data_IF_018547745427
#
_entry.id   IF_018547745427
#
_cell.length_a   1.000
_cell.length_b   1.000
_cell.length_c   1.000
_cell.angle_alpha   90.00
_cell.angle_beta   90.00
_cell.angle_gamma   90.00
#
_symmetry.space_group_name_H-M   'P 1'
#
loop_
_entity.id
_entity.type
_entity.pdbx_description
1 polymer ?
#
# COMPACT_ATOMS: atom_id res chain seq x y z
N UNK A 1 -5.80 7.38 36.87
CA UNK A 1 -5.94 6.47 36.07
C UNK A 1 -6.71 6.39 35.32
N UNK A 2 -7.27 7.30 33.86
CA UNK A 2 -8.28 6.78 32.99
C UNK A 2 -8.65 5.27 32.51
N UNK A 3 -9.84 5.31 33.25
CA UNK A 3 -10.39 3.55 32.60
C UNK A 3 -10.49 3.33 31.34
N UNK A 4 -9.52 2.28 31.25
CA UNK A 4 -9.91 1.67 29.57
C UNK A 4 -11.18 1.32 29.27
N UNK A 5 -11.60 1.68 28.30
CA UNK A 5 -12.79 1.84 27.75
C UNK A 5 -12.45 0.27 26.65
N UNK A 6 -12.79 -0.68 27.21
CA UNK A 6 -12.47 -1.97 26.62
C UNK A 6 -13.59 -2.42 25.49
N UNK A 7 -13.96 -2.29 24.20
CA UNK A 7 -14.71 -2.88 23.01
C UNK A 7 -15.11 -4.72 23.37
N UNK A 8 -16.09 -4.55 23.43
CA UNK A 8 -17.27 -6.35 23.33
C UNK A 8 -16.88 -6.25 21.84
N UNK A 9 -16.44 -7.38 20.76
CA UNK A 9 -17.01 -7.49 20.08
C UNK A 9 -17.99 -8.54 19.98
N UNK A 10 -18.43 -9.06 18.29
CA UNK A 10 -19.36 -10.21 18.47
C UNK A 10 -18.87 -11.88 18.64
N UNK A 11 -17.40 -12.06 18.71
CA UNK A 11 -16.51 -13.14 19.40
C UNK A 11 -15.37 -12.91 20.19
N UNK A 12 -14.95 -13.82 20.71
CA UNK A 12 -13.49 -13.52 21.60
C UNK A 12 -12.39 -13.51 20.62
N UNK A 13 -12.31 -13.62 19.52
CA UNK A 13 -11.39 -12.81 18.41
C UNK A 13 -11.57 -11.76 18.12
N UNK A 14 -12.50 -11.16 17.87
CA UNK A 14 -12.74 -9.91 17.51
C UNK A 14 -13.10 -8.89 18.56
N UNK A 15 -13.30 -8.90 20.05
CA UNK A 15 -13.01 -8.57 21.02
C UNK A 15 -11.53 -8.19 21.00
N UNK A 16 -10.76 -9.44 21.32
CA UNK A 16 -9.25 -9.17 21.65
C UNK A 16 -8.60 -8.73 20.30
N UNK A 17 -8.77 -8.69 19.05
CA UNK A 17 -8.52 -7.94 18.18
C UNK A 17 -8.81 -6.12 18.28
N UNK A 18 -9.97 -5.86 18.28
CA UNK A 18 -10.48 -4.71 18.37
C UNK A 18 -9.27 -3.97 19.74
N UNK A 19 -9.47 -4.54 20.76
CA UNK A 19 -9.02 -4.05 21.76
C UNK A 19 -6.85 -3.63 21.93
N UNK A 20 -6.52 -5.12 21.00
CA UNK A 20 -5.42 -4.74 20.48
C UNK A 20 -4.98 -3.83 19.97
N UNK A 21 -5.38 -3.80 18.98
CA UNK A 21 -5.59 -2.77 17.17
C UNK A 21 -5.49 -1.59 17.96
N UNK A 22 -6.67 -0.51 18.82
CA UNK A 22 -6.86 0.52 19.81
C UNK A 22 -5.48 0.78 20.68
N UNK A 23 -4.83 -0.18 21.61
CA UNK A 23 -3.85 0.05 22.09
C UNK A 23 -2.41 0.23 21.40
N UNK A 24 -2.05 -0.50 20.19
CA UNK A 24 -1.17 -0.30 18.91
C UNK A 24 -1.50 1.08 18.41
N UNK A 25 -2.52 1.29 18.19
CA UNK A 25 -2.73 2.84 17.49
C UNK A 25 -2.58 4.19 18.46
N UNK A 26 -2.92 3.35 19.66
CA UNK A 26 -2.67 4.68 20.61
C UNK A 26 -1.26 4.37 21.32
N UNK A 27 0.17 4.04 21.11
CA UNK A 27 0.86 3.69 21.64
C UNK A 27 0.97 3.07 22.65
N UNK A 28 0.25 2.67 22.98
CA UNK A 28 0.05 2.57 24.25
C UNK A 28 0.76 0.92 24.91
N UNK A 29 0.71 0.07 23.66
CA UNK A 29 2.13 -1.05 23.41
C UNK A 29 3.01 -0.96 22.42
N UNK A 30 4.16 -1.88 22.47
CA UNK A 30 4.98 -1.84 21.72
C UNK A 30 4.84 -3.27 20.67
N UNK A 31 5.18 -3.49 19.70
CA UNK A 31 5.74 -4.53 19.53
C UNK A 31 5.78 -5.66 19.71
N UNK A 32 6.91 -5.49 20.71
CA UNK A 32 7.32 -6.62 21.28
C UNK A 32 6.76 -7.18 22.35
N UNK A 33 5.74 -5.91 23.04
CA UNK A 33 4.78 -6.30 23.98
C UNK A 33 3.57 -7.13 23.45
N UNK A 34 3.33 -7.23 22.14
CA UNK A 34 1.89 -7.51 21.31
C UNK A 34 1.28 -9.38 22.09
N UNK A 35 2.26 -9.95 21.70
CA UNK A 35 2.19 -11.43 22.16
C UNK A 35 1.74 -11.39 23.95
N UNK A 36 2.10 -11.01 24.30
CA UNK A 36 1.88 -10.88 25.98
C UNK A 36 0.62 -10.26 25.95
N UNK A 37 0.18 -8.94 25.42
CA UNK A 37 -1.09 -8.33 25.86
C UNK A 37 -1.96 -9.12 25.20
N UNK A 38 -1.83 -9.62 23.96
CA UNK A 38 -3.10 -10.71 23.58
C UNK A 38 -3.05 -11.90 24.44
N UNK A 39 -1.75 -12.78 24.75
CA UNK A 39 -2.11 -13.32 26.03
C UNK A 39 -3.13 -13.00 27.19
N UNK A 40 -2.85 -11.55 28.06
CA UNK A 40 -3.12 -11.52 29.21
C UNK A 40 -5.27 -10.68 28.73
N UNK A 41 -5.06 -10.07 27.02
CA UNK A 41 -6.60 -10.03 27.02
C UNK A 41 -7.23 -11.42 27.13
N UNK A 42 -6.67 -12.28 26.08
CA UNK A 42 -6.99 -13.92 26.14
C UNK A 42 -7.64 -14.24 27.76
N UNK A 43 -6.71 -14.12 28.54
CA UNK A 43 -7.32 -14.73 29.88
C UNK A 43 -8.33 -13.54 30.12
N UNK A 44 -8.45 -12.25 30.46
CA UNK A 44 -9.35 -11.55 30.63
C UNK A 44 -10.85 -11.74 30.70
N UNK A 45 -10.81 -11.87 29.23
CA UNK A 45 -12.29 -11.84 28.35
C UNK A 45 -12.58 -13.59 28.39
N UNK A 46 -12.21 -14.79 28.56
CA UNK A 46 -12.34 -15.81 28.43
C UNK A 46 -13.83 -16.29 29.59
N UNK A 47 -14.25 -15.63 29.99
CA UNK A 47 -15.12 -15.64 31.48
C UNK A 47 -16.56 -15.26 30.64
N UNK A 48 -16.14 -14.30 29.77
CA UNK A 48 -17.13 -14.03 28.84
C UNK A 48 -17.41 -14.35 27.63
N UNK A 49 -16.80 -15.46 26.95
CA UNK A 49 -16.82 -15.54 25.61
C UNK A 49 -16.66 -17.60 26.34
N UNK A 50 -16.93 -18.59 26.72
CA UNK A 50 -16.67 -19.35 27.79
C UNK A 50 -16.52 -20.74 26.92
N UNK A 51 -16.88 -20.70 25.52
CA UNK A 51 -17.27 -21.80 24.80
C UNK A 51 -16.78 -21.70 23.41
N UNK A 52 -15.37 -20.70 23.47
CA UNK A 52 -14.77 -20.02 22.29
C UNK A 52 -13.32 -20.35 22.55
N UNK A 53 -12.59 -20.88 21.90
CA UNK A 53 -11.03 -20.87 21.79
C UNK A 53 -10.61 -19.46 21.15
N UNK A 54 -9.74 -19.68 20.99
CA UNK A 54 -8.99 -18.31 20.48
C UNK A 54 -7.43 -19.05 19.88
N UNK A 55 -7.37 -19.62 18.81
CA UNK A 55 -6.09 -19.02 18.02
C UNK A 55 -5.21 -17.95 18.50
N UNK A 56 -4.48 -18.13 19.53
CA UNK A 56 -3.57 -16.79 19.42
C UNK A 56 -2.66 -16.36 18.76
N UNK A 57 -1.93 -17.36 17.49
CA UNK A 57 -1.26 -17.21 16.40
C UNK A 57 -1.70 -16.50 15.72
N UNK A 58 -2.95 -16.99 14.74
CA UNK A 58 -3.65 -16.74 14.01
C UNK A 58 -4.33 -15.06 14.31
N UNK A 59 -4.49 -14.48 15.83
CA UNK A 59 -4.80 -13.71 15.85
C UNK A 59 -3.38 -12.64 15.84
N UNK A 60 -2.06 -13.06 16.59
CA UNK A 60 -1.34 -12.17 16.14
C UNK A 60 -0.66 -12.42 14.73
N UNK A 61 -0.79 -12.79 13.89
CA UNK A 61 -0.39 -13.13 12.81
C UNK A 61 -1.29 -11.99 11.81
N UNK A 62 -2.33 -12.12 12.09
CA UNK A 62 -3.57 -11.19 11.92
C UNK A 62 -3.43 -9.57 11.90
N UNK A 63 -3.22 -9.61 13.27
CA UNK A 63 -2.84 -7.94 13.96
C UNK A 63 -1.66 -7.43 13.36
N UNK A 64 -0.11 -8.19 13.39
CA UNK A 64 1.26 -7.70 12.75
C UNK A 64 0.36 -7.53 11.21
N UNK A 65 -0.26 -8.21 10.73
CA UNK A 65 -0.25 -7.98 9.11
C UNK A 65 -0.85 -6.82 9.13
N UNK A 66 -2.11 -6.40 10.02
CA UNK A 66 -2.50 -4.94 9.72
C UNK A 66 -2.55 -3.98 10.51
N UNK A 67 -1.40 -3.80 11.40
CA UNK A 67 -0.81 -3.31 11.89
C UNK A 67 -0.16 -2.90 11.25
N UNK A 68 1.23 -3.80 10.57
CA UNK A 68 2.14 -3.61 9.87
C UNK A 68 3.17 -3.54 10.52
N UNK A 69 3.69 -4.04 11.79
CA UNK A 69 4.07 -4.02 12.33
C UNK A 69 5.67 -4.71 12.04
N UNK A 70 6.19 -3.91 11.53
CA UNK A 70 7.76 -3.84 11.27
C UNK A 70 8.89 -4.42 12.56
N UNK A 71 8.95 -5.44 13.03
CA UNK A 71 9.94 -5.39 13.80
C UNK A 71 11.79 -5.14 13.18
N UNK A 72 11.84 -4.08 13.95
CA UNK A 72 13.37 -3.93 13.09
C UNK A 72 13.43 -2.19 12.43
N UNK A 73 14.22 -1.26 12.85
CA UNK A 73 15.01 -0.51 11.95
C UNK A 73 14.80 -1.13 10.44
N UNK A 74 14.35 -0.58 9.28
CA UNK A 74 14.98 -0.86 7.88
C UNK A 74 16.39 -0.63 7.48
N UNK A 75 16.84 -2.38 7.25
CA UNK A 75 18.45 -2.35 7.85
C UNK A 75 18.68 -2.13 6.06
N UNK A 76 19.26 -1.56 5.61
CA UNK A 76 19.96 -0.89 4.19
C UNK A 76 21.27 -1.28 3.98
N UNK A 77 20.98 -1.90 3.03
CA UNK A 77 22.46 -2.40 2.50
C UNK A 77 22.25 -1.29 1.00
N UNK A 78 23.59 -0.44 1.11
CA UNK A 78 23.30 0.58 -0.39
C UNK A 78 25.05 0.45 -0.86
N UNK A 79 24.98 0.65 -2.00
CA UNK A 79 26.29 0.82 -3.05
C UNK A 79 25.63 2.47 -3.35
N UNK A 80 26.30 2.90 -2.91
CA UNK A 80 26.28 4.60 -3.32
C UNK A 80 27.07 4.64 -4.61
N UNK A 81 27.87 4.06 -4.94
CA UNK A 81 28.75 4.35 -6.62
C UNK A 81 27.53 5.21 -6.97
N UNK A 82 27.81 6.58 -7.86
CA UNK A 82 27.15 6.84 -8.80
C UNK A 82 25.56 7.17 -8.39
N UNK A 83 25.01 6.84 -7.18
CA UNK A 83 24.29 7.84 -6.46
C UNK A 83 23.89 8.78 -6.25
N UNK A 84 22.89 10.27 -6.62
CA UNK A 84 22.67 11.24 -6.17
C UNK A 84 21.53 11.73 -5.16
N UNK A 85 21.73 12.10 -4.04
CA UNK A 85 20.59 12.00 -3.20
C UNK A 85 20.21 13.62 -3.90
N UNK A 86 18.06 13.50 -4.16
CA UNK A 86 17.51 14.37 -5.02
C UNK A 86 16.25 14.65 -4.12
N UNK A 87 15.95 13.54 -3.24
CA UNK A 87 14.55 13.76 -2.71
C UNK A 87 14.39 14.83 -1.27
N UNK A 88 15.39 15.03 -0.75
CA UNK A 88 15.22 15.96 0.05
C UNK A 88 15.15 17.42 -0.68
N UNK A 89 15.84 17.93 -1.52
CA UNK A 89 15.98 18.96 -2.26
C UNK A 89 14.58 19.30 -2.94
N UNK A 90 14.62 17.66 -3.43
CA UNK A 90 12.96 18.50 -4.77
C UNK A 90 11.41 17.57 -4.01
N UNK A 91 12.11 17.33 -2.44
CA UNK A 91 11.04 17.22 -2.24
C UNK A 91 9.14 18.15 -1.92
N UNK A 92 9.96 19.17 -2.16
CA UNK A 92 8.76 20.52 -1.69
C UNK A 92 8.26 20.87 -3.13
N UNK A 93 9.19 20.70 -4.19
CA UNK A 93 8.52 21.10 -5.38
C UNK A 93 7.54 19.77 -5.80
N UNK A 94 7.62 19.01 -4.88
CA UNK A 94 6.83 17.53 -5.89
C UNK A 94 5.29 17.79 -5.50
N UNK A 95 4.42 17.48 -6.25
CA UNK A 95 2.89 17.89 -5.86
C UNK A 95 2.52 16.25 -5.78
N UNK A 96 2.13 16.20 -4.31
CA UNK A 96 1.83 14.38 -3.85
C UNK A 96 0.68 14.13 -4.32
N UNK A 97 -0.03 14.19 -5.46
CA UNK A 97 -1.19 13.87 -6.06
C UNK A 97 -1.45 12.77 -5.72
N UNK A 98 -0.91 11.79 -6.35
CA UNK A 98 -1.61 10.40 -6.00
C UNK A 98 -1.21 9.84 -5.15
N UNK A 99 0.02 9.67 -4.17
CA UNK A 99 -0.07 9.63 -3.07
C UNK A 99 -1.42 9.78 -1.78
N UNK A 100 -1.35 11.51 -2.07
CA UNK A 100 -2.33 11.87 -1.36
C UNK A 100 -3.78 11.31 -1.16
N UNK A 101 -3.78 10.75 -2.47
CA UNK A 101 -5.47 10.01 -3.18
C UNK A 101 -4.89 8.60 -2.44
N UNK A 102 -4.28 7.85 -2.69
CA UNK A 102 -3.85 6.49 -2.47
C UNK A 102 -4.01 6.20 -0.89
N UNK A 103 -3.27 7.54 -0.22
CA UNK A 103 -3.11 7.66 1.23
C UNK A 103 -4.48 7.62 1.69
N UNK A 104 -5.40 8.58 1.14
CA UNK A 104 -6.74 8.72 1.33
C UNK A 104 -7.86 7.64 1.29
N UNK A 105 -7.10 6.65 0.45
CA UNK A 105 -8.22 5.31 -0.06
C UNK A 105 -7.87 4.56 1.17
N UNK A 106 -6.44 4.39 1.45
CA UNK A 106 -5.96 3.30 2.18
C UNK A 106 -6.10 3.85 3.83
N UNK A 107 -6.82 4.83 4.04
CA UNK A 107 -7.19 5.35 5.59
C UNK A 107 -9.32 5.08 5.29
N UNK A 108 -9.75 5.56 4.31
CA UNK A 108 -11.21 5.48 4.21
C UNK A 108 -11.85 4.26 3.41
N UNK A 109 -10.85 3.54 2.41
CA UNK A 109 -12.10 2.53 1.84
C UNK A 109 -11.24 1.08 2.47
N UNK A 110 -9.45 0.89 2.86
CA UNK A 110 -9.11 0.09 3.04
C UNK A 110 -8.77 -0.13 4.54
N UNK A 111 -9.54 0.84 5.58
CA UNK A 111 -9.57 1.72 6.67
C UNK A 111 -8.26 1.22 7.62
N UNK A 112 -7.18 1.51 6.99
CA UNK A 112 -6.16 0.94 7.80
C UNK A 112 -5.73 2.29 8.85
N UNK A 113 -5.42 1.17 10.23
CA UNK A 113 -5.17 2.67 10.91
C UNK A 113 -4.17 3.56 10.89
N UNK A 114 -4.32 4.91 11.01
CA UNK A 114 -3.60 5.71 11.10
C UNK A 114 -1.61 5.34 10.78
N UNK A 115 -1.17 4.61 11.70
CA UNK A 115 0.74 4.62 12.04
C UNK A 115 0.93 3.21 11.45
N UNK A 116 -0.18 2.50 10.53
CA UNK A 116 0.07 1.50 9.41
C UNK A 116 0.82 2.88 8.03
N UNK A 117 -0.53 3.56 7.93
CA UNK A 117 -0.45 5.01 6.80
C UNK A 117 0.71 5.48 6.86
N UNK A 118 1.56 5.83 8.28
CA UNK A 118 2.18 6.30 8.51
C UNK A 118 3.65 5.63 8.13
N UNK A 119 3.74 4.32 8.39
CA UNK A 119 4.92 3.33 8.20
C UNK A 119 4.68 3.26 6.89
N UNK A 120 3.79 3.20 6.12
CA UNK A 120 3.81 2.78 4.77
C UNK A 120 4.19 4.07 4.17
N UNK A 121 4.48 5.82 4.55
CA UNK A 121 4.73 6.65 4.19
C UNK A 121 6.48 6.44 4.46
N UNK A 122 6.42 6.24 5.05
CA UNK A 122 8.18 6.23 5.60
C UNK A 122 9.04 5.60 5.23
N UNK A 123 8.18 4.03 4.78
CA UNK A 123 8.90 3.10 4.13
C UNK A 123 9.36 3.19 2.53
N UNK A 124 8.12 3.80 2.31
CA UNK A 124 8.32 4.06 0.79
C UNK A 124 9.00 5.66 0.56
N UNK A 125 9.15 6.15 1.43
CA UNK A 125 10.04 7.51 1.35
C UNK A 125 11.47 6.82 1.31
N UNK A 126 11.78 5.99 2.28
CA UNK A 126 13.03 5.54 2.00
C UNK A 126 13.62 4.84 0.95
N UNK A 127 12.74 3.74 0.23
CA UNK A 127 13.00 3.29 -1.02
C UNK A 127 13.38 4.82 -2.11
N UNK A 128 12.04 5.56 -2.31
CA UNK A 128 12.09 6.54 -3.32
C UNK A 128 13.47 7.59 -2.93
N UNK A 129 13.87 7.80 -2.23
CA UNK A 129 15.45 8.69 -2.02
C UNK A 129 16.10 7.62 -2.43
N UNK A 130 16.37 6.24 -2.62
CA UNK A 130 16.77 5.80 -3.45
C UNK A 130 17.00 5.33 -4.84
N UNK A 131 16.61 5.38 -5.35
CA UNK A 131 16.10 5.64 -6.55
C UNK A 131 16.09 6.93 -7.18
N UNK A 132 17.08 7.00 -8.71
CA UNK A 132 17.78 8.54 -9.01
C UNK A 132 16.26 9.22 -9.69
N UNK A 133 17.01 10.82 -9.43
CA UNK A 133 15.74 11.68 -9.46
C UNK A 133 15.28 11.00 -11.22
N UNK A 134 14.21 11.54 -12.05
CA UNK A 134 13.56 10.93 -12.91
C UNK A 134 14.15 12.18 -13.70
N UNK A 135 14.53 13.46 -13.12
CA UNK A 135 14.75 14.13 -13.92
C UNK A 135 16.74 14.76 -14.69
N UNK A 136 17.28 13.61 -13.64
CA UNK A 136 18.92 13.34 -13.69
C UNK A 136 18.98 13.44 -15.09
N UNK A 137 19.64 13.75 -15.81
CA UNK A 137 20.51 13.29 -17.06
C UNK A 137 21.35 12.65 -17.36
N UNK A 138 21.55 12.01 -18.59
CA UNK A 138 22.38 10.55 -18.58
C UNK A 138 21.79 9.55 -18.54
N UNK A 139 22.63 8.71 -18.66
CA UNK A 139 22.12 7.00 -18.73
C UNK A 139 22.55 6.49 -17.42
N UNK A 140 21.76 6.12 -16.21
CA UNK A 140 21.64 5.32 -14.98
C UNK A 140 20.84 4.28 -15.05
N UNK A 141 21.63 3.56 -14.03
CA UNK A 141 20.78 2.18 -13.77
C UNK A 141 20.84 1.98 -12.43
N UNK A 142 19.41 1.73 -11.26
CA UNK A 142 19.74 1.67 -10.20
C UNK A 142 18.76 0.39 -9.73
N UNK A 143 19.15 -0.17 -9.10
CA UNK A 143 18.38 -1.96 -8.25
C UNK A 143 18.53 -1.71 -7.24
N UNK A 144 17.30 -2.37 -6.45
CA UNK A 144 17.17 -2.33 -5.39
C UNK A 144 15.90 -3.73 -4.92
N UNK A 145 16.43 -3.90 -3.65
CA UNK A 145 15.22 -5.30 -3.04
C UNK A 145 14.40 -4.45 -2.00
N UNK A 146 13.32 -5.07 -1.92
CA UNK A 146 12.70 -5.01 -0.58
C UNK A 146 12.72 -6.01 0.09
N UNK A 147 13.02 -6.49 1.36
CA UNK A 147 12.40 -7.64 1.88
C UNK A 147 11.32 -7.23 2.77
N UNK A 148 10.70 -8.64 3.00
CA UNK A 148 9.49 -8.39 4.00
C UNK A 148 9.04 -9.67 4.32
N UNK A 149 8.23 -9.66 5.36
CA UNK A 149 7.53 -11.36 5.50
C UNK A 149 6.72 -11.50 4.71
N UNK A 150 6.10 -12.83 4.56
CA UNK A 150 4.84 -13.26 4.01
C UNK A 150 3.83 -11.93 4.76
N UNK A 151 2.95 -11.46 3.96
CA UNK A 151 1.24 -10.99 4.70
C UNK A 151 2.07 -9.47 4.96
N UNK A 152 3.40 -8.90 5.11
CA UNK A 152 3.63 -7.52 5.53
C UNK A 152 3.16 -6.63 5.09
N UNK A 153 1.65 -6.31 3.74
CA UNK A 153 1.39 -5.51 3.51
C UNK A 153 2.06 -5.19 2.35
N UNK A 154 3.28 -5.93 1.67
CA UNK A 154 4.24 -5.90 0.48
C UNK A 154 3.00 -4.90 -0.45
N UNK A 155 2.09 -5.23 -1.00
CA UNK A 155 1.31 -4.66 -1.78
C UNK A 155 0.83 -3.42 -1.79
N UNK A 156 0.68 -2.96 -0.53
CA UNK A 156 0.42 -1.68 -0.01
C UNK A 156 1.80 -0.79 -0.32
N UNK A 157 3.19 -1.43 0.15
CA UNK A 157 4.77 -0.42 -0.07
C UNK A 157 4.74 -0.35 -1.71
N UNK A 158 4.42 -1.65 -2.12
CA UNK A 158 4.81 -1.09 -3.37
C UNK A 158 3.53 -0.31 -4.24
N UNK A 159 2.42 -0.74 -3.66
CA UNK A 159 1.63 0.41 -4.45
C UNK A 159 1.60 2.08 -4.36
N UNK A 160 2.25 2.29 -3.25
CA UNK A 160 2.45 3.73 -2.53
C UNK A 160 3.61 4.18 -2.90
N UNK A 161 4.81 3.45 -3.38
CA UNK A 161 6.64 3.19 -4.16
C UNK A 161 5.77 4.14 -5.23
N UNK A 162 4.50 3.29 -5.63
CA UNK A 162 4.27 3.89 -7.51
C UNK A 162 3.98 4.96 -7.05
N UNK A 163 3.06 5.31 -6.35
CA UNK A 163 2.16 6.84 -6.67
C UNK A 163 2.95 7.79 -6.14
N UNK A 164 3.71 7.59 -5.40
CA UNK A 164 5.55 8.37 -5.57
C UNK A 164 5.90 8.69 -6.34
N UNK A 165 6.38 7.58 -6.79
CA UNK A 165 7.24 7.89 -7.89
C UNK A 165 6.88 8.50 -9.11
N UNK A 166 5.83 8.20 -9.46
CA UNK A 166 4.95 8.62 -10.77
C UNK A 166 4.80 10.40 -10.54
N UNK A 167 4.53 10.52 -8.96
CA UNK A 167 4.23 12.05 -8.44
C UNK A 167 5.67 12.78 -8.84
N UNK A 168 6.60 11.68 -8.62
CA UNK A 168 7.99 12.34 -8.60
C UNK A 168 8.79 13.29 -10.04
N UNK A 169 7.68 12.13 -11.23
CA UNK A 169 7.89 12.39 -12.27
C UNK A 169 8.52 10.77 -13.31
N UNK A 170 8.51 10.15 -12.29
CA UNK A 170 8.53 8.57 -13.27
C UNK A 170 7.08 8.46 -14.42
N UNK A 171 7.99 8.69 -15.67
CA UNK A 171 6.25 8.42 -16.70
C UNK A 171 6.31 7.01 -17.14
N UNK A 172 6.73 5.91 -16.80
CA UNK A 172 6.34 4.79 -17.61
C UNK A 172 7.10 3.57 -16.24
N UNK A 173 5.50 2.86 -15.77
CA UNK A 173 6.14 2.25 -14.34
C UNK A 173 5.54 0.48 -15.26
N UNK A 174 6.64 -0.61 -14.90
CA UNK A 174 6.43 -1.89 -15.63
C UNK A 174 6.07 -3.01 -14.23
N UNK A 175 4.82 -3.21 -13.63
CA UNK A 175 5.25 -4.37 -13.09
C UNK A 175 5.18 -5.57 -13.53
N UNK A 176 6.04 -6.88 -12.94
CA UNK A 176 6.56 -8.14 -13.06
C UNK A 176 5.92 -9.06 -11.96
N UNK A 177 3.98 -9.23 -12.06
CA UNK A 177 3.76 -9.77 -11.02
C UNK A 177 4.14 -11.46 -10.93
N UNK A 178 4.88 -12.30 -11.75
CA UNK A 178 5.03 -13.49 -11.76
C UNK A 178 4.41 -14.24 -12.55
N UNK A 179 4.36 -15.73 -12.88
CA UNK A 179 4.24 -16.41 -14.06
C UNK A 179 3.22 -16.95 -14.37
N UNK A 180 2.06 -16.49 -13.12
CA UNK A 180 0.78 -17.12 -12.78
C UNK A 180 -0.25 -16.18 -13.16
N UNK A 181 -1.21 -16.47 -14.65
CA UNK A 181 -2.23 -15.25 -14.20
C UNK A 181 -3.38 -14.71 -13.63
N UNK A 182 -3.37 -15.90 -12.36
CA UNK A 182 -4.19 -15.27 -11.47
C UNK A 182 -3.48 -13.74 -10.52
N UNK A 183 -1.78 -14.71 -10.07
CA UNK A 183 -1.57 -13.62 -9.22
C UNK A 183 -1.10 -12.14 -10.35
N UNK A 184 -1.09 -12.20 -11.94
CA UNK A 184 -0.82 -11.18 -12.76
C UNK A 184 -2.51 -10.38 -12.42
N UNK A 185 -3.53 -11.44 -12.76
CA UNK A 185 -4.98 -10.61 -12.52
C UNK A 185 -4.98 -9.72 -10.66
N UNK A 186 -4.49 -10.64 -10.31
CA UNK A 186 -4.74 -10.30 -8.53
C UNK A 186 -4.14 -8.68 -8.45
N UNK A 187 -3.07 -8.73 -8.65
CA UNK A 187 -1.89 -7.37 -8.95
C UNK A 187 -2.37 -6.53 -9.75
N UNK A 188 -3.17 -6.96 -10.70
CA UNK A 188 -3.74 -5.55 -11.54
C UNK A 188 -4.81 -4.88 -10.90
N UNK A 189 -6.03 -5.63 -10.82
CA UNK A 189 -7.09 -5.29 -9.73
C UNK A 189 -6.41 -4.16 -8.85
N UNK A 190 -5.30 -4.56 -7.45
CA UNK A 190 -4.70 -3.78 -6.49
C UNK A 190 -4.30 -2.78 -7.07
N UNK A 191 -3.84 -2.05 -7.83
CA UNK A 191 -3.18 -1.71 -8.82
C UNK A 191 -4.49 -0.75 -9.76
N UNK A 192 -5.68 -1.13 -10.19
CA UNK A 192 -6.71 -0.39 -10.92
C UNK A 192 -7.15 0.12 -9.53
N UNK A 193 -7.29 -0.45 -8.02
CA UNK A 193 -8.41 0.25 -7.40
C UNK A 193 -7.22 1.42 -6.61
N UNK A 194 -6.01 1.23 -6.38
CA UNK A 194 -4.99 1.93 -5.11
C UNK A 194 -4.52 3.00 -6.29
N UNK A 195 -4.31 2.69 -7.56
CA UNK A 195 -3.32 3.99 -8.28
C UNK A 195 -4.37 4.51 -9.26
N UNK A 196 -4.54 3.40 -10.30
CA UNK A 196 -5.32 4.12 -11.91
C UNK A 196 -6.27 4.55 -11.20
N UNK A 197 -7.30 4.42 -10.21
CA UNK A 197 -8.70 4.55 -9.80
C UNK A 197 -10.07 3.95 -10.65
N UNK A 198 -9.67 2.83 -11.52
CA UNK A 198 -10.42 2.55 -12.70
C UNK A 198 -10.55 0.88 -12.72
N UNK A 199 -11.49 0.54 -13.31
CA UNK A 199 -11.60 -0.82 -13.88
C UNK A 199 -10.93 -1.03 -15.16
N UNK A 200 -9.67 -1.46 -15.25
CA UNK A 200 -9.16 -1.66 -16.08
C UNK A 200 -9.88 -3.03 -17.49
N UNK A 201 -10.67 -3.83 -16.93
CA UNK A 201 -11.86 -4.37 -17.82
C UNK A 201 -12.86 -3.86 -18.53
N UNK A 202 -13.07 -2.65 -17.79
CA UNK A 202 -14.14 -1.99 -18.58
C UNK A 202 -13.96 -1.40 -19.69
N UNK A 203 -14.64 -1.40 -20.90
CA UNK A 203 -14.19 -0.28 -22.24
C UNK A 203 -14.47 1.02 -21.30
N UNK A 204 -13.68 1.89 -21.82
CA UNK A 204 -13.81 3.44 -21.61
C UNK A 204 -14.78 3.43 -22.48
N UNK A 205 -16.30 3.50 -21.93
CA UNK A 205 -17.20 4.40 -22.56
C UNK A 205 -17.16 5.58 -21.84
N UNK A 206 -17.62 6.88 -22.21
CA UNK A 206 -16.97 7.98 -22.57
C UNK A 206 -17.83 8.64 -20.91
N UNK A 207 -18.48 7.66 -20.42
CA UNK A 207 -18.89 8.01 -18.87
C UNK A 207 -17.83 7.37 -18.31
N UNK A 208 -16.86 8.21 -17.72
CA UNK A 208 -15.57 8.21 -16.86
C UNK A 208 -16.41 7.37 -16.12
N UNK A 209 -17.47 7.62 -15.33
CA UNK A 209 -18.25 7.90 -14.06
C UNK A 209 -17.99 6.05 -13.73
N UNK A 210 -18.89 5.58 -14.47
CA UNK A 210 -19.39 4.04 -14.55
C UNK A 210 -18.29 3.22 -14.15
N UNK A 211 -16.98 3.29 -15.11
CA UNK A 211 -15.53 2.68 -14.32
C UNK A 211 -14.50 2.87 -12.88
N UNK A 212 -14.76 4.18 -12.61
CA UNK A 212 -14.37 4.21 -11.29
C UNK A 212 -14.31 3.35 -10.24
N UNK A 213 -13.23 3.19 -9.57
CA UNK A 213 -13.16 2.08 -8.29
C UNK A 213 -11.92 2.76 -7.62
N UNK A 214 -11.98 2.21 -6.06
CA UNK A 214 -11.09 2.35 -5.38
C UNK A 214 -10.83 3.87 -4.99
N UNK A 215 -9.47 4.27 -4.81
CA UNK A 215 -9.07 5.36 -5.13
C UNK A 215 -9.72 6.31 -6.16
N UNK A 216 -10.21 5.63 -7.22
CA UNK A 216 -10.71 6.96 -8.24
C UNK A 216 -12.41 7.37 -7.88
N UNK A 217 -12.84 7.06 -6.70
CA UNK A 217 -13.93 7.48 -6.05
C UNK A 217 -14.08 8.44 -5.36
N UNK A 218 -12.75 8.60 -4.68
CA UNK A 218 -12.62 10.00 -3.52
C UNK A 218 -12.95 11.34 -4.27
N UNK A 219 -13.84 11.91 -3.91
CA UNK A 219 -14.21 13.27 -4.39
C UNK A 219 -12.84 13.95 -3.73
N UNK A 220 -12.25 15.10 -4.56
CA UNK A 220 -11.52 16.26 -4.27
C UNK A 220 -9.80 15.88 -4.99
N UNK A 221 -9.50 14.73 -5.21
CA UNK A 221 -8.25 14.59 -5.51
C UNK A 221 -8.70 14.54 -7.03
N UNK A 222 -7.03 15.05 -7.73
CA UNK A 222 -6.70 15.20 -8.50
C UNK A 222 -6.81 13.65 -9.99
N UNK A 223 -7.45 14.21 -10.72
CA UNK A 223 -7.76 12.94 -11.81
C UNK A 223 -6.90 12.87 -12.64
N UNK A 224 -5.39 12.88 -12.56
CA UNK A 224 -4.86 12.76 -14.10
C UNK A 224 -5.12 11.39 -14.69
N UNK A 225 -4.96 11.04 -16.22
CA UNK A 225 -5.10 10.18 -16.70
C UNK A 225 -3.80 9.28 -16.80
N UNK A 226 -4.13 8.42 -16.14
CA UNK A 226 -3.14 6.89 -16.14
C UNK A 226 -3.61 6.21 -17.09
N UNK A 227 -2.86 5.79 -18.07
CA UNK A 227 -2.59 5.07 -19.76
C UNK A 227 -2.02 3.52 -19.11
N UNK A 228 -3.42 2.58 -18.90
CA UNK A 228 -3.00 1.51 -18.38
C UNK A 228 -2.61 0.65 -19.53
N UNK A 229 -1.79 0.06 -19.82
CA UNK A 229 -1.51 -0.80 -21.12
C UNK A 229 -2.18 -2.21 -21.21
N UNK A 230 -2.30 -2.25 -19.73
CA UNK A 230 -2.52 -4.01 -19.17
C UNK A 230 -3.91 -3.92 -18.86
N UNK A 231 -4.54 -5.03 -18.41
CA UNK A 231 -5.94 -5.25 -18.33
C UNK A 231 -5.84 -6.71 -17.02
N UNK A 232 -6.76 -6.29 -15.68
CA UNK A 232 -6.83 -7.81 -14.94
C UNK A 232 -8.00 -8.81 -15.44
N UNK A 233 -7.60 -8.79 -17.17
CA UNK A 233 -8.31 -9.62 -18.18
C UNK A 233 -7.23 -9.55 -19.07
N UNK A 234 -6.33 -10.59 -18.75
CA UNK A 234 -5.19 -10.86 -20.22
C UNK A 234 -5.75 -11.03 -21.59
N UNK A 235 -6.81 -11.55 -21.80
CA UNK A 235 -7.53 -10.74 -23.09
C UNK A 235 -7.47 -9.00 -23.83
N UNK A 236 -7.65 -8.20 -22.41
CA UNK A 236 -7.53 -7.06 -23.12
C UNK A 236 -6.38 -6.34 -23.18
N UNK A 237 -5.05 -6.95 -22.71
CA UNK A 237 -3.69 -6.53 -22.44
C UNK A 237 -3.54 -6.03 -24.40
N UNK A 238 -2.94 -4.61 -24.18
CA UNK A 238 -2.31 -4.31 -24.90
C UNK A 238 -3.51 -3.78 -26.18
N UNK A 239 -4.83 -3.96 -26.46
CA UNK A 239 -6.11 -3.74 -26.87
C UNK A 239 -6.19 -2.39 -26.92
N UNK A 240 -6.79 -2.06 -28.16
CA UNK A 240 -7.17 -0.07 -28.00
C UNK A 240 -8.61 0.13 -27.44
N UNK A 241 -9.47 -1.26 -26.91
CA UNK A 241 -10.61 -0.64 -25.73
C UNK A 241 -10.06 -0.82 -24.19
N UNK A 242 -8.72 -0.66 -24.00
CA UNK A 242 -8.10 -0.84 -22.72
C UNK A 242 -7.38 0.31 -22.40
N UNK A 243 -6.63 1.33 -23.96
CA UNK A 243 -6.16 2.38 -23.69
C UNK A 243 -6.50 2.81 -25.21
N UNK A 244 -6.43 4.40 -24.86
CA UNK A 244 -6.19 5.19 -26.06
C UNK A 244 -4.89 5.00 -26.96
N UNK A 245 -4.71 4.35 -28.13
CA UNK A 245 -3.66 4.41 -28.85
C UNK A 245 -2.05 5.01 -28.45
N UNK A 246 -1.03 4.25 -27.65
CA UNK A 246 -0.42 5.14 -27.12
C UNK A 246 1.10 4.41 -28.53
N UNK A 247 1.35 5.69 -28.62
CA UNK A 247 2.31 5.49 -29.81
C UNK A 247 3.84 6.05 -29.03
N UNK A 248 4.90 4.87 -28.76
CA UNK A 248 6.15 5.48 -28.19
C UNK A 248 6.53 5.60 -29.74
N UNK A 249 7.24 6.93 -30.03
CA UNK A 249 8.10 7.34 -30.19
C UNK A 249 9.22 7.57 -29.72
N UNK A 250 10.58 6.93 -30.15
CA UNK A 250 11.53 7.20 -30.22
C UNK A 250 11.93 8.46 -29.89
N UNK A 251 12.58 8.97 -28.85
CA UNK A 251 12.44 10.58 -28.60
C UNK A 251 11.66 11.78 -28.55
N UNK A 252 10.21 11.04 -28.67
CA UNK A 252 8.73 12.12 -28.10
C UNK A 252 9.19 11.96 -26.35
N UNK A 253 8.96 13.63 -25.63
CA UNK A 253 9.22 14.07 -24.75
C UNK A 253 8.09 13.97 -24.02
#
# INVERSE_FOLDING_TARGET
>A
MKRRELILGENLYSTIYDNVMKLLVQHRITPDELESEIKKMAMMFASYYPNEELDQEALLRQVVFDFGVFEGAVKVLEDNRDHKEWLADERATIQWNFWNRYKKYLEVDEKLPPAVVTSIDETTDEVLKRLESPRRTGSWDRRGMVVGNVQSGKTSNYTGLITKAVDAGYKIVIILAGLNNDLRSQTQKRIDKGFIGRDTRKKESYDQTSSKIGAGLLPGFYEAPVIAVTSADANGDFKKNVHRSVTITPGGD
#
